data_IF_176020282687
#
_entry.id   IF_176020282687
#
_cell.length_a   1.000
_cell.length_b   1.000
_cell.length_c   1.000
_cell.angle_alpha   90.00
_cell.angle_beta   90.00
_cell.angle_gamma   90.00
#
_symmetry.space_group_name_H-M   'P 1'
#
loop_
_entity.id
_entity.type
_entity.pdbx_description
1 polymer ?
#
# COMPACT_ATOMS: atom_id res chain seq x y z
N UNK A 1 -5.84 8.03 5.23
CA UNK A 1 -4.11 7.44 5.97
C UNK A 1 -4.19 6.24 6.61
N UNK A 2 -4.81 5.82 7.45
CA UNK A 2 -4.97 5.09 8.58
C UNK A 2 -5.38 3.97 7.94
N UNK A 3 -5.93 3.88 6.97
CA UNK A 3 -6.19 2.41 6.43
C UNK A 3 -5.25 1.91 5.15
N UNK A 4 -4.42 2.58 4.69
CA UNK A 4 -3.09 2.53 3.47
C UNK A 4 -2.41 1.59 4.74
N UNK A 5 -2.09 2.90 5.86
CA UNK A 5 -1.36 2.18 6.88
C UNK A 5 -1.28 0.93 7.10
N UNK A 6 -2.29 0.27 7.81
CA UNK A 6 -3.01 -0.79 8.09
C UNK A 6 -2.37 -1.57 6.57
N UNK A 7 -3.36 -1.54 5.64
CA UNK A 7 -2.16 -2.33 4.46
C UNK A 7 -0.98 -2.51 4.48
N UNK A 8 -0.14 -1.40 4.52
CA UNK A 8 0.93 -1.86 4.55
C UNK A 8 1.18 -2.40 5.38
N UNK A 9 1.19 -2.09 7.09
CA UNK A 9 1.61 -3.05 8.11
C UNK A 9 1.60 -4.33 7.70
N UNK A 10 0.32 -4.79 7.20
CA UNK A 10 -0.16 -6.16 6.60
C UNK A 10 0.89 -6.60 5.63
N UNK A 11 1.01 -5.76 4.54
CA UNK A 11 1.98 -6.46 3.43
C UNK A 11 3.21 -6.54 4.17
N UNK A 12 3.79 -5.84 5.16
CA UNK A 12 5.36 -5.65 5.27
C UNK A 12 5.34 -6.98 6.66
N UNK A 13 4.16 -7.60 6.76
CA UNK A 13 4.50 -8.69 7.74
C UNK A 13 3.99 -9.63 7.36
N UNK A 14 3.78 -9.84 6.17
CA UNK A 14 3.74 -11.13 4.96
C UNK A 14 2.00 -11.32 5.29
N UNK A 15 1.19 -10.70 6.08
CA UNK A 15 0.00 -11.28 6.01
C UNK A 15 -0.85 -11.00 4.75
N UNK A 16 -2.12 -11.95 4.56
CA UNK A 16 -2.61 -11.94 3.26
C UNK A 16 -3.75 -10.67 3.75
N UNK A 17 -4.24 -9.78 2.66
CA UNK A 17 -5.43 -9.06 2.92
C UNK A 17 -5.98 -8.93 1.40
N UNK A 18 -6.93 -8.17 1.41
CA UNK A 18 -8.01 -7.84 0.25
C UNK A 18 -7.89 -6.34 0.03
N UNK A 19 -7.37 -5.32 -1.00
CA UNK A 19 -7.31 -4.33 -0.99
C UNK A 19 -8.63 -3.76 -1.74
N UNK A 20 -9.63 -4.63 -2.37
CA UNK A 20 -11.09 -4.16 -2.63
C UNK A 20 -12.11 -4.36 -1.34
N UNK A 21 -11.61 -5.34 -0.18
CA UNK A 21 -12.17 -5.51 0.54
C UNK A 21 -11.80 -4.00 1.54
N UNK A 22 -10.50 -3.58 1.61
CA UNK A 22 -10.38 -2.06 2.34
C UNK A 22 -11.19 -0.76 2.05
N UNK A 23 -10.87 -1.10 0.50
CA UNK A 23 -11.59 -0.07 -0.27
C UNK A 23 -13.30 0.01 -0.11
N UNK A 24 -13.72 -1.18 -0.20
CA UNK A 24 -15.13 -1.28 0.41
C UNK A 24 -15.55 -0.71 1.58
N UNK A 25 -15.05 -1.22 2.66
CA UNK A 25 -15.48 -0.79 3.91
C UNK A 25 -14.93 0.50 4.33
N UNK A 26 -13.52 1.57 3.42
CA UNK A 26 -13.34 3.03 3.49
C UNK A 26 -14.44 3.54 2.80
N UNK A 27 -15.08 3.42 1.48
CA UNK A 27 -16.32 3.47 0.93
C UNK A 27 -17.65 3.89 2.03
N UNK A 28 -17.29 3.14 2.25
CA UNK A 28 -18.61 2.90 3.92
C UNK A 28 -18.55 4.20 4.70
N UNK A 29 -17.48 4.77 4.93
CA UNK A 29 -17.32 5.69 5.94
C UNK A 29 -17.03 6.50 5.43
N UNK A 30 -16.67 7.32 3.98
CA UNK A 30 -16.07 8.41 3.73
C UNK A 30 -17.58 8.79 2.69
N UNK A 31 -18.61 9.84 3.08
CA UNK A 31 -19.65 10.45 2.36
C UNK A 31 -18.93 10.44 0.57
N UNK A 32 -20.17 9.93 -0.56
CA UNK A 32 -19.78 10.25 -1.83
C UNK A 32 -18.45 10.17 -2.18
N UNK A 33 -17.44 9.45 -1.61
CA UNK A 33 -16.49 8.77 -2.74
C UNK A 33 -16.79 7.83 -3.70
N UNK A 34 -16.41 7.82 -4.90
CA UNK A 34 -15.98 6.73 -5.53
C UNK A 34 -15.33 5.90 -5.38
N UNK A 35 -14.96 4.51 -5.55
CA UNK A 35 -13.59 4.10 -5.64
C UNK A 35 -12.31 4.52 -5.90
N UNK A 36 -12.72 4.75 -7.27
CA UNK A 36 -11.80 5.25 -8.07
C UNK A 36 -10.69 6.48 -7.30
N UNK A 37 -11.65 7.33 -6.86
CA UNK A 37 -11.16 8.22 -5.96
C UNK A 37 -10.18 8.38 -4.50
N UNK A 38 -10.95 6.90 -3.86
CA UNK A 38 -10.30 6.15 -2.89
C UNK A 38 -8.92 5.55 -3.43
N UNK A 39 -9.07 4.91 -4.61
CA UNK A 39 -7.26 4.66 -5.46
C UNK A 39 -6.24 5.29 -5.50
N UNK A 40 -7.17 6.57 -6.30
CA UNK A 40 -6.40 8.10 -6.83
C UNK A 40 -5.46 8.28 -5.94
N UNK A 41 -6.24 8.32 -4.32
CA UNK A 41 -6.01 8.81 -3.21
C UNK A 41 -4.53 8.27 -3.02
N UNK A 42 -4.79 6.88 -2.25
CA UNK A 42 -3.95 5.68 -1.80
C UNK A 42 -2.50 5.81 -3.16
N UNK A 43 -2.78 6.03 -4.65
CA UNK A 43 -1.95 6.33 -5.09
C UNK A 43 -0.63 7.78 -5.14
N UNK A 44 -1.55 8.61 -4.68
CA UNK A 44 -1.24 9.94 -3.90
C UNK A 44 -0.29 9.89 -2.64
N UNK A 45 -0.70 9.04 -1.80
CA UNK A 45 -0.07 8.49 -0.48
C UNK A 45 0.86 7.60 -1.10
N UNK A 46 1.39 6.50 -1.85
CA UNK A 46 2.66 6.12 -2.02
C UNK A 46 3.48 7.07 -2.61
N UNK A 47 3.54 7.86 -3.71
CA UNK A 47 4.10 8.92 -3.81
C UNK A 47 4.54 9.57 -2.63
N UNK A 48 3.95 10.28 -1.59
CA UNK A 48 4.25 10.50 -0.48
C UNK A 48 5.73 9.29 0.61
N UNK A 49 5.10 8.16 0.28
CA UNK A 49 6.13 7.13 1.09
C UNK A 49 7.23 7.21 0.56
N UNK A 50 7.71 7.10 -1.10
CA UNK A 50 8.22 6.92 -1.40
C UNK A 50 9.50 8.26 -1.02
N UNK A 51 8.49 9.42 -1.59
CA UNK A 51 9.75 10.30 -1.31
C UNK A 51 10.27 10.56 0.63
N UNK A 52 9.58 10.07 1.28
CA UNK A 52 9.78 9.67 2.53
C UNK A 52 10.48 8.40 2.75
N UNK A 53 10.92 7.66 1.81
CA UNK A 53 12.49 6.41 1.78
C UNK A 53 11.30 5.15 2.56
N UNK A 54 10.49 5.02 2.50
CA UNK A 54 9.37 4.22 2.49
C UNK A 54 8.86 3.27 1.41
N UNK A 55 9.03 2.06 1.44
CA UNK A 55 7.56 0.91 0.64
C UNK A 55 6.48 2.05 0.98
N UNK A 56 5.83 1.38 -0.52
CA UNK A 56 4.46 1.80 -0.50
C UNK A 56 3.63 0.04 -0.70
N UNK A 57 1.95 0.37 -0.49
CA UNK A 57 1.50 -0.76 -1.10
C UNK A 57 1.56 -1.42 -2.08
N UNK A 58 1.87 -2.44 -2.88
CA UNK A 58 2.03 -3.01 -4.25
C UNK A 58 0.37 -2.62 -4.48
N UNK A 59 0.58 -2.15 -5.98
CA UNK A 59 -0.89 -1.71 -7.03
C UNK A 59 -1.58 -0.90 -6.80
N UNK A 60 -1.03 0.41 -5.21
CA UNK A 60 -1.38 1.41 -5.37
C UNK A 60 0.24 2.18 -5.95
N UNK A 61 -0.11 2.39 -7.16
CA UNK A 61 1.50 3.55 -7.76
C UNK A 61 1.13 4.58 -7.66
N UNK A 62 2.69 4.89 -7.34
CA UNK A 62 2.78 6.36 -6.90
C UNK A 62 2.12 7.14 -7.84
N UNK A 63 1.55 8.57 -8.12
CA UNK A 63 1.11 9.13 -8.41
C UNK A 63 1.68 10.37 -8.66
N UNK A 64 2.09 11.17 -9.80
CA UNK A 64 2.23 12.35 -9.62
C UNK A 64 1.67 13.91 -9.36
N UNK A 65 0.47 13.71 -8.83
CA UNK A 65 -0.66 14.99 -8.33
C UNK A 65 -0.58 14.80 -7.02
N UNK A 66 0.33 14.87 -5.92
CA UNK A 66 0.37 15.15 -4.64
C UNK A 66 0.10 16.17 -3.86
N UNK A 67 -0.49 17.25 -3.34
CA UNK A 67 -1.33 17.94 -3.00
C UNK A 67 -0.41 18.15 -1.58
N UNK A 68 0.16 19.86 -1.29
CA UNK A 68 1.03 19.72 -0.31
C UNK A 68 0.62 19.35 0.83
N UNK A 69 -0.60 19.75 1.52
CA UNK A 69 -1.44 19.14 2.85
C UNK A 69 -0.75 17.67 2.98
N UNK A 70 -1.02 17.05 1.88
CA UNK A 70 -1.03 15.23 1.80
C UNK A 70 0.31 15.01 2.37
N UNK A 71 1.44 16.04 1.78
CA UNK A 71 2.90 15.60 2.15
C UNK A 71 3.29 16.20 3.48
N UNK A 72 2.79 17.25 4.05
CA UNK A 72 2.52 17.19 5.45
C UNK A 72 1.72 15.69 6.61
N UNK A 73 0.66 15.98 6.06
CA UNK A 73 -0.13 14.77 7.16
C UNK A 73 0.35 13.72 6.87
N UNK A 74 1.17 13.04 6.10
CA UNK A 74 1.97 11.96 6.07
C UNK A 74 3.04 11.66 6.66
N UNK A 75 3.85 13.12 6.38
CA UNK A 75 5.17 13.23 7.59
C UNK A 75 5.26 13.03 8.77
N UNK A 76 4.07 14.05 9.63
CA UNK A 76 3.73 13.64 10.71
C UNK A 76 3.40 12.52 11.42
N UNK A 77 2.43 11.95 10.85
CA UNK A 77 2.02 10.28 11.08
C UNK A 77 3.14 9.63 11.32
N UNK A 78 3.95 9.66 9.90
CA UNK A 78 5.60 8.83 9.70
C UNK A 78 6.29 9.07 11.37
N UNK A 79 6.62 10.32 11.36
CA UNK A 79 7.23 10.84 12.87
C UNK A 79 7.41 9.80 14.02
N UNK A 80 6.02 9.95 14.08
CA UNK A 80 5.40 9.12 15.38
C UNK A 80 5.30 7.25 15.13
N UNK A 81 5.90 6.89 14.27
CA UNK A 81 5.21 5.50 13.80
C UNK A 81 7.00 4.52 13.91
N UNK A 82 7.36 4.12 14.90
CA UNK A 82 8.41 3.50 15.31
C UNK A 82 8.59 2.36 15.08
N UNK A 83 7.26 1.46 15.03
CA UNK A 83 6.52 -0.14 14.75
C UNK A 83 6.70 0.12 13.05
N UNK A 84 6.22 0.96 12.60
CA UNK A 84 6.68 1.28 11.13
C UNK A 84 8.04 1.28 10.12
N UNK A 85 8.95 1.52 11.03
CA UNK A 85 9.98 1.70 10.58
C UNK A 85 10.33 0.33 10.88
N UNK A 86 10.07 -0.32 12.01
CA UNK A 86 10.68 -1.91 12.37
C UNK A 86 10.54 -2.58 11.51
N UNK A 87 8.70 -2.65 10.49
CA UNK A 87 8.26 -3.67 9.90
C UNK A 87 9.06 -2.92 8.45
N UNK A 88 9.42 -2.47 8.40
CA UNK A 88 9.56 -1.71 6.88
C UNK A 88 11.24 -1.76 6.70
N UNK A 89 12.05 -2.15 7.60
CA UNK A 89 13.61 -2.30 7.54
C UNK A 89 13.55 -3.96 7.68
N UNK A 90 12.38 -4.76 8.59
CA UNK A 90 11.96 -5.89 8.46
C UNK A 90 12.54 -6.32 7.00
N UNK A 91 11.10 -5.94 6.36
CA UNK A 91 10.68 -6.33 4.87
C UNK A 91 11.93 -6.48 3.72
N UNK A 92 13.07 -5.78 4.58
CA UNK A 92 14.36 -5.18 3.24
C UNK A 92 15.02 -6.42 3.37
N UNK A 93 15.13 -6.98 5.16
CA UNK A 93 15.97 -8.19 5.43
C UNK A 93 15.15 -9.49 4.54
N UNK A 94 13.80 -9.45 4.43
CA UNK A 94 13.34 -10.55 3.87
C UNK A 94 13.60 -11.36 2.64
N UNK A 95 14.30 -12.72 2.98
CA UNK A 95 14.62 -13.01 1.99
C UNK A 95 13.42 -13.49 0.71
N UNK A 96 14.11 -12.48 -0.50
CA UNK A 96 12.54 -13.31 -1.64
C UNK A 96 12.88 -14.50 -2.04
N UNK A 97 11.76 -15.29 -1.30
CA UNK A 97 11.19 -16.64 -2.02
C UNK A 97 10.63 -16.16 -3.43
N UNK A 98 11.50 -16.74 -4.34
CA UNK A 98 10.98 -16.72 -5.50
C UNK A 98 10.06 -17.50 -6.21
N UNK A 99 8.97 -17.37 -6.70
CA UNK A 99 7.85 -17.52 -6.99
C UNK A 99 7.88 -18.63 -7.32
N UNK A 100 7.84 -20.23 -7.25
CA UNK A 100 8.12 -21.46 -8.01
C UNK A 100 6.96 -20.84 -9.44
N UNK A 101 8.10 -20.70 -10.30
CA UNK A 101 6.87 -20.41 -11.76
C UNK A 101 6.70 -22.07 -12.18
N UNK A 102 5.57 -22.17 -11.24
CA UNK A 102 4.46 -23.30 -11.86
C UNK A 102 4.59 -23.33 -13.44
N UNK A 103 4.99 -24.57 -14.18
CA UNK A 103 5.12 -24.74 -15.62
C UNK A 103 3.99 -24.60 -16.49
N UNK A 104 3.12 -23.46 -17.26
CA UNK A 104 2.02 -23.23 -17.27
C UNK A 104 2.41 -23.90 -18.76
N UNK A 105 2.98 -24.49 -19.35
CA UNK A 105 2.54 -25.01 -20.04
C UNK A 105 1.78 -26.20 -20.14
N UNK A 106 1.21 -26.74 -19.73
CA UNK A 106 -0.04 -27.28 -19.53
C UNK A 106 -1.79 -26.86 -19.70
N UNK A 107 -1.45 -25.68 -19.97
CA UNK A 107 -2.74 -24.77 -20.15
C UNK A 107 -3.15 -24.77 -21.63
N UNK A 108 -3.10 -25.92 -22.19
CA UNK A 108 -3.85 -26.25 -23.81
C UNK A 108 -5.14 -26.10 -23.62
N UNK A 109 -5.90 -25.21 -23.66
CA UNK A 109 -7.06 -24.95 -23.83
C UNK A 109 -7.46 -25.52 -25.38
N UNK A 110 -8.62 -26.55 -25.50
CA UNK A 110 -9.33 -27.26 -26.15
C UNK A 110 -10.87 -26.20 -27.02
#
# INVERSE_FOLDING_TARGET
>A
MADYLRMLSLELSGQNYSKAAHRRALQARLNQRSEGSIEFKHGNISAVMIECGYPYVRGYLPRANVQALLRTVVQEHLAGMSALDALALAAVQQPVVAPDLEDFSAIVTQ
#
